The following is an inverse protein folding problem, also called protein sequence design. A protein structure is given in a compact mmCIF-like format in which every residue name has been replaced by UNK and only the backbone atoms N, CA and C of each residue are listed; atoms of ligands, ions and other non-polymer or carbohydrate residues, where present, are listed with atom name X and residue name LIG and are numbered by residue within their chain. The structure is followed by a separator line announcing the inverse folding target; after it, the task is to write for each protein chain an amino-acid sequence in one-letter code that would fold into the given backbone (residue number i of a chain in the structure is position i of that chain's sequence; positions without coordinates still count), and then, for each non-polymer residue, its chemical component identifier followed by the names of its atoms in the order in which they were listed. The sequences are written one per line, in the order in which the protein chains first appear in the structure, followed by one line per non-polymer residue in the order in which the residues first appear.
data_IF_831383188983
#
_entry.id   IF_831383188983
#
_cell.length_a   1.000
_cell.length_b   1.000
_cell.length_c   1.000
_cell.angle_alpha   90.00
_cell.angle_beta   90.00
_cell.angle_gamma   90.00
#
_symmetry.space_group_name_H-M   'P 1'
#
loop_
_entity.id
_entity.type
_entity.pdbx_description
1 polymer ?
#
# COMPACT_ATOMS: atom_id res chain seq x y z
N UNK A 1 16.02 -8.57 1.29
CA UNK A 1 15.09 -9.42 2.46
C UNK A 1 13.67 -9.90 2.15
N UNK A 2 12.94 -10.60 2.49
CA UNK A 2 11.87 -10.57 2.23
C UNK A 2 10.75 -9.72 2.82
N UNK A 3 10.19 -8.43 2.64
CA UNK A 3 9.42 -7.75 2.81
C UNK A 3 7.96 -8.01 3.29
N UNK A 4 7.10 -8.57 4.27
CA UNK A 4 6.03 -8.74 4.16
C UNK A 4 4.91 -7.24 4.52
N UNK A 5 4.20 -7.12 4.26
CA UNK A 5 2.84 -5.50 4.51
C UNK A 5 1.47 -6.44 4.49
N UNK A 6 0.84 -5.99 5.55
CA UNK A 6 -0.79 -6.03 5.60
C UNK A 6 -1.51 -5.95 4.43
N UNK A 7 -2.36 -6.17 4.07
CA UNK A 7 -3.06 -5.87 2.79
C UNK A 7 -4.55 -4.68 3.12
N UNK A 8 -4.42 -4.03 2.59
CA UNK A 8 -5.73 -3.36 3.16
C UNK A 8 -6.79 -3.48 3.55
N UNK A 9 -7.17 -4.91 2.70
CA UNK A 9 -8.35 -5.97 3.75
C UNK A 9 -8.36 -6.19 5.46
N UNK A 10 -7.52 -6.69 5.37
CA UNK A 10 -6.35 -6.99 6.65
C UNK A 10 -6.41 -5.73 7.86
N UNK A 11 -5.97 -4.87 7.17
CA UNK A 11 -6.21 -3.01 7.95
C UNK A 11 -7.49 -3.08 8.77
N UNK A 12 -8.15 -3.25 7.64
CA UNK A 12 -10.20 -3.41 7.57
C UNK A 12 -10.66 -4.38 8.78
N UNK A 13 -10.30 -5.42 8.66
CA UNK A 13 -10.23 -6.59 9.85
C UNK A 13 -9.83 -5.80 10.78
N UNK A 14 -8.65 -5.97 11.25
CA UNK A 14 -8.25 -5.61 12.23
C UNK A 14 -8.86 -4.59 13.29
N UNK A 15 -9.31 -3.12 12.39
CA UNK A 15 -10.38 -2.48 12.70
C UNK A 15 -11.28 -2.46 13.70
N UNK A 16 -12.15 -3.74 13.26
CA UNK A 16 -13.69 -4.21 13.56
C UNK A 16 -12.98 -5.67 14.41
N UNK A 17 -12.03 -6.27 14.18
CA UNK A 17 -11.77 -7.48 15.26
C UNK A 17 -10.95 -6.70 16.54
N UNK A 18 -10.36 -5.44 16.39
CA UNK A 18 -9.61 -4.85 17.91
C UNK A 18 -10.86 -4.66 18.48
N UNK A 19 -12.42 -4.87 18.32
CA UNK A 19 -13.47 -4.12 19.00
C UNK A 19 -14.07 -5.88 19.47
N UNK A 20 -13.58 -6.84 19.19
CA UNK A 20 -14.11 -8.00 19.61
C UNK A 20 -13.01 -8.95 20.69
N UNK A 21 -13.75 -9.80 21.26
CA UNK A 21 -12.74 -11.08 22.49
C UNK A 21 -13.38 -12.41 21.09
N UNK A 22 -12.33 -12.69 20.48
CA UNK A 22 -11.82 -13.39 19.83
C UNK A 22 -10.34 -14.03 19.21
N UNK A 23 -10.26 -15.52 18.57
CA UNK A 23 -9.11 -15.74 17.86
C UNK A 23 -9.62 -15.63 16.23
N UNK A 24 -8.47 -14.80 15.84
CA UNK A 24 -8.95 -14.70 13.88
C UNK A 24 -7.42 -15.40 13.21
N UNK A 25 -7.67 -16.20 12.16
CA UNK A 25 -6.87 -16.54 11.66
C UNK A 25 -6.07 -15.32 9.96
N UNK A 26 -4.99 -15.11 10.24
CA UNK A 26 -4.47 -14.08 8.95
C UNK A 26 -4.08 -14.75 8.00
N UNK A 27 -3.06 -13.97 6.67
CA UNK A 27 -2.34 -13.90 6.20
C UNK A 27 -1.53 -13.33 5.56
N UNK A 28 -0.57 -13.07 5.60
CA UNK A 28 0.19 -11.67 5.13
C UNK A 28 1.31 -12.16 3.77
N UNK A 29 0.94 -10.99 2.76
CA UNK A 29 2.05 -11.57 1.37
C UNK A 29 3.46 -10.76 1.46
N UNK A 30 3.77 -11.12 0.91
CA UNK A 30 5.42 -10.11 0.70
C UNK A 30 5.30 -9.78 -0.76
N UNK A 31 5.69 -8.41 -0.71
CA UNK A 31 5.84 -7.40 -1.88
C UNK A 31 6.46 -8.07 -3.11
N UNK A 32 7.27 -8.72 -3.07
CA UNK A 32 7.90 -9.16 -4.64
C UNK A 32 7.85 -10.97 -4.82
N UNK A 33 6.98 -11.55 -3.75
CA UNK A 33 7.29 -12.83 -3.90
C UNK A 33 5.32 -13.21 -4.19
N UNK A 34 5.24 -14.33 -4.62
CA UNK A 34 4.07 -14.96 -4.18
C UNK A 34 4.08 -15.79 -3.14
N UNK A 35 5.06 -15.50 -1.91
CA UNK A 35 4.91 -16.04 -0.63
C UNK A 35 4.03 -15.24 0.46
N UNK A 36 3.56 -16.19 1.07
CA UNK A 36 1.87 -16.22 2.04
C UNK A 36 2.41 -16.48 3.46
N UNK A 37 2.69 -15.83 4.21
CA UNK A 37 2.80 -16.00 5.73
C UNK A 37 1.41 -16.22 6.63
N UNK A 38 1.09 -17.34 7.25
CA UNK A 38 -0.43 -17.00 7.91
C UNK A 38 0.14 -16.79 9.36
N UNK A 39 -0.59 -15.95 10.03
CA UNK A 39 -0.20 -15.93 11.58
C UNK A 39 -1.54 -15.78 12.59
N UNK A 40 -1.82 -16.23 13.28
CA UNK A 40 -2.86 -15.95 14.25
C UNK A 40 -2.90 -15.15 15.13
N UNK A 41 -3.75 -14.40 15.49
CA UNK A 41 -4.36 -13.18 16.18
C UNK A 41 -5.42 -13.12 17.18
N UNK A 42 -5.11 -13.51 18.63
CA UNK A 42 -6.20 -13.57 19.32
C UNK A 42 -6.13 -12.10 19.94
N UNK A 43 -6.89 -11.98 20.47
CA UNK A 43 -7.87 -10.33 20.99
C UNK A 43 -8.60 -11.08 22.31
N UNK A 44 -8.17 -10.03 23.45
CA UNK A 44 -8.71 -10.37 24.66
C UNK A 44 -8.73 -8.59 25.04
N UNK A 45 -10.01 -8.21 24.76
CA UNK A 45 -10.78 -6.83 25.07
C UNK A 45 -11.49 -6.68 26.17
N UNK A 46 -10.45 -5.96 27.07
CA UNK A 46 -11.11 -5.29 28.32
C UNK A 46 -11.49 -3.61 28.59
N UNK A 47 -12.14 -3.78 29.49
CA UNK A 47 -12.54 -2.38 29.57
C UNK A 47 -11.76 -0.92 29.32
N UNK A 48 -10.36 -0.73 29.38
CA UNK A 48 -9.49 0.29 29.61
C UNK A 48 -8.77 0.13 28.22
N UNK A 49 -8.17 -1.85 28.52
CA UNK A 49 -7.04 -1.61 27.07
C UNK A 49 -7.60 -3.26 26.44
N UNK A 50 -6.87 -3.65 25.32
CA UNK A 50 -7.12 -4.63 24.81
C UNK A 50 -5.59 -5.60 24.54
N UNK A 51 -5.56 -6.80 25.52
CA UNK A 51 -4.24 -7.58 25.43
C UNK A 51 -4.19 -8.24 23.75
N UNK A 52 -3.07 -8.09 23.01
CA UNK A 52 -2.84 -8.94 21.73
C UNK A 52 -1.97 -10.35 21.58
N UNK A 53 -1.88 -11.54 21.59
CA UNK A 53 -1.36 -12.22 21.04
C UNK A 53 -1.27 -12.60 19.95
N UNK A 54 0.13 -12.14 19.24
CA UNK A 54 -0.21 -12.89 17.67
C UNK A 54 0.92 -14.22 17.59
N UNK A 55 0.53 -14.96 17.23
CA UNK A 55 1.02 -16.49 16.70
C UNK A 55 1.94 -16.48 15.39
N UNK A 56 3.03 -16.93 15.10
CA UNK A 56 3.68 -16.94 13.90
C UNK A 56 4.59 -18.11 13.80
N UNK A 57 4.04 -19.10 13.25
CA UNK A 57 4.47 -20.60 13.46
C UNK A 57 5.03 -20.57 14.91
N UNK A 58 6.02 -21.40 15.25
CA UNK A 58 6.18 -21.63 16.62
C UNK A 58 6.68 -20.16 17.71
N UNK A 59 6.02 -19.18 17.20
CA UNK A 59 6.76 -17.58 17.85
C UNK A 59 5.47 -17.35 18.04
N UNK A 60 5.14 -16.63 19.63
CA UNK A 60 4.07 -16.01 20.07
C UNK A 60 5.21 -14.71 21.08
N UNK A 61 4.23 -13.53 20.35
CA UNK A 61 4.29 -11.93 20.43
C UNK A 61 3.56 -11.45 21.15
N UNK A 62 3.73 -10.71 22.57
CA UNK A 62 1.99 -10.06 22.71
C UNK A 62 2.20 -8.71 23.03
N UNK A 63 1.39 -8.03 23.12
CA UNK A 63 1.20 -6.42 22.68
C UNK A 63 -0.49 -6.32 23.73
N UNK A 64 -0.22 -5.17 24.73
CA UNK A 64 -1.11 -4.15 25.21
C UNK A 64 -1.38 -2.81 24.92
N UNK A 65 -2.96 -2.70 24.30
CA UNK A 65 -2.42 -1.13 24.11
C UNK A 65 -4.23 -1.13 24.42
N UNK A 66 -3.97 0.51 25.12
CA UNK A 66 -5.30 1.13 25.80
C UNK A 66 -6.31 1.40 24.30
N UNK A 67 -7.69 1.33 24.72
CA UNK A 67 -8.61 1.10 24.07
C UNK A 67 -8.66 2.79 23.29
N UNK A 68 -8.20 3.06 22.27
CA UNK A 68 -8.35 3.98 21.19
C UNK A 68 -8.34 3.66 19.52
N UNK A 69 -8.97 4.50 18.96
CA UNK A 69 -9.97 4.74 17.20
C UNK A 69 -8.34 4.61 16.54
N UNK A 70 -7.22 4.43 16.87
CA UNK A 70 -6.35 4.01 16.19
C UNK A 70 -5.44 2.97 16.01
N UNK A 71 -5.93 2.11 17.86
CA UNK A 71 -5.17 1.33 18.39
C UNK A 71 -5.25 -0.10 16.89
N UNK A 72 -5.71 -0.12 16.25
CA UNK A 72 -5.98 -1.28 14.93
C UNK A 72 -4.53 -0.85 14.13
N UNK A 73 -4.26 0.78 14.09
CA UNK A 73 -3.06 0.80 13.17
C UNK A 73 -1.62 0.61 13.92
N UNK A 74 -1.52 0.88 15.33
CA UNK A 74 -0.57 0.27 16.13
C UNK A 74 -0.36 -0.86 16.14
N UNK A 75 -1.15 -1.61 16.45
CA UNK A 75 -1.45 -3.45 16.28
C UNK A 75 -0.81 -3.68 14.88
N UNK A 76 -1.01 -3.00 13.02
CA UNK A 76 -0.52 -3.29 12.74
C UNK A 76 1.00 -3.29 12.20
N UNK A 77 1.09 -1.70 12.75
CA UNK A 77 2.84 -1.21 12.54
C UNK A 77 3.49 -2.92 13.36
N UNK A 78 2.92 -3.23 14.94
CA UNK A 78 3.46 -4.09 15.69
C UNK A 78 3.43 -5.17 14.41
N UNK A 79 2.89 -5.67 14.19
CA UNK A 79 2.99 -7.05 13.47
C UNK A 79 3.78 -7.11 12.06
N UNK A 80 3.47 -5.95 11.37
CA UNK A 80 4.80 -5.75 10.49
C UNK A 80 6.45 -5.67 11.13
N UNK A 81 6.31 -5.24 12.38
CA UNK A 81 7.74 -4.92 12.88
C UNK A 81 8.15 -6.68 13.47
N UNK A 82 7.33 -7.41 14.07
CA UNK A 82 7.67 -9.46 14.54
C UNK A 82 8.18 -9.68 13.27
N UNK A 83 7.03 -9.18 11.67
CA UNK A 83 7.14 -10.02 10.59
C UNK A 83 8.86 -9.83 9.61
N UNK A 84 8.71 -8.88 9.94
CA UNK A 84 10.25 -8.16 8.78
C UNK A 84 11.10 -8.34 9.81
N UNK A 85 11.22 -8.14 11.52
CA UNK A 85 12.38 -8.29 12.20
C UNK A 85 12.55 -7.00 12.24
N UNK A 86 13.68 -6.95 12.99
CA UNK A 86 14.34 -5.39 13.65
C UNK A 86 15.02 -4.46 12.50
N UNK A 87 14.40 -3.39 11.62
CA UNK A 87 15.04 -2.84 10.62
C UNK A 87 16.15 -2.19 10.71
N UNK A 88 17.46 -3.56 10.30
CA UNK A 88 18.81 -2.56 9.84
C UNK A 88 18.47 -1.25 8.90
N UNK A 89 19.36 0.19 9.70
CA UNK A 89 18.73 1.04 9.18
C UNK A 89 18.89 2.03 7.65
N UNK A 90 18.87 0.79 6.84
CA UNK A 90 19.77 0.96 5.46
C UNK A 90 18.30 1.51 4.51
N UNK A 91 17.44 0.74 4.98
CA UNK A 91 15.82 0.79 4.33
C UNK A 91 15.40 2.62 4.80
N UNK A 92 14.26 3.33 3.82
CA UNK A 92 13.36 4.02 4.30
C UNK A 92 12.26 3.24 5.06
N UNK A 93 12.19 3.56 6.59
CA UNK A 93 11.19 2.73 7.54
C UNK A 93 10.02 3.59 6.93
N UNK A 94 9.18 2.63 6.47
CA UNK A 94 7.88 2.97 6.07
C UNK A 94 7.15 3.88 6.83
N UNK A 95 6.48 4.77 6.91
CA UNK A 95 5.78 6.08 8.10
C UNK A 95 4.82 4.69 8.80
N UNK A 96 4.63 5.09 10.14
CA UNK A 96 3.66 4.17 10.64
C UNK A 96 2.15 4.55 10.31
N UNK A 97 1.46 3.09 9.96
CA UNK A 97 0.08 2.77 9.32
C UNK A 97 -0.63 4.36 10.04
N UNK A 98 -0.35 5.06 11.24
CA UNK A 98 -0.98 5.60 11.47
C UNK A 98 -1.15 7.05 11.56
N UNK A 99 -0.45 7.19 10.53
CA UNK A 99 0.50 8.58 9.83
C UNK A 99 0.80 8.22 8.14
N UNK A 100 0.71 7.26 7.77
CA UNK A 100 0.58 7.03 6.46
C UNK A 100 -0.89 7.78 5.74
N UNK A 101 -0.25 8.66 4.90
CA UNK A 101 -1.45 9.34 3.62
C UNK A 101 -1.08 8.51 2.43
N UNK A 102 -1.95 7.71 2.13
CA UNK A 102 -2.26 7.19 1.15
C UNK A 102 -2.68 8.21 -0.56
N UNK A 103 -1.91 7.57 -1.60
CA UNK A 103 -2.19 8.52 -2.33
C UNK A 103 -1.38 10.24 -2.87
N UNK A 104 -0.79 10.16 -2.00
CA UNK A 104 -0.14 11.57 -2.06
C UNK A 104 0.93 11.26 -3.57
N UNK A 105 0.45 12.83 -4.13
CA UNK A 105 1.45 12.63 -5.49
C UNK A 105 2.17 13.71 -5.34
N UNK A 106 3.44 13.49 -4.61
CA UNK A 106 4.53 14.18 -4.37
C UNK A 106 5.33 14.70 -4.92
N UNK A 107 6.21 16.07 -4.99
CA UNK A 107 7.21 16.42 -5.53
C UNK A 107 7.94 15.67 -6.71
N UNK A 108 8.52 14.90 -5.79
CA UNK A 108 9.61 13.77 -6.46
C UNK A 108 8.60 12.65 -7.66
N UNK A 109 7.53 12.06 -7.11
CA UNK A 109 7.09 11.60 -8.16
C UNK A 109 6.26 12.32 -9.36
N UNK A 110 6.65 13.70 -9.04
CA UNK A 110 5.49 14.89 -10.42
C UNK A 110 6.88 14.49 -11.41
N UNK A 111 7.92 14.82 -10.59
CA UNK A 111 9.58 15.15 -11.41
C UNK A 111 9.52 13.39 -12.23
N UNK A 112 9.44 12.36 -12.04
CA UNK A 112 9.84 10.93 -12.12
C UNK A 112 8.76 10.57 -13.45
N UNK A 113 7.89 11.68 -12.96
CA UNK A 113 6.40 11.39 -14.69
C UNK A 113 6.75 12.08 -15.25
N UNK A 114 7.49 13.43 -15.38
CA UNK A 114 7.69 14.78 -16.20
C UNK A 114 8.60 14.15 -17.29
N UNK A 115 9.38 13.22 -16.35
CA UNK A 115 10.70 12.26 -17.14
C UNK A 115 10.38 11.77 -18.28
N UNK A 116 9.58 10.62 -17.46
CA UNK A 116 9.36 9.29 -17.74
C UNK A 116 7.82 9.60 -19.32
N UNK A 117 7.56 10.71 -19.41
CA UNK A 117 6.83 11.47 -20.47
C UNK A 117 7.69 12.04 -21.50
N UNK A 118 8.97 12.44 -20.87
CA UNK A 118 9.85 13.08 -22.14
C UNK A 118 10.70 11.72 -23.00
N UNK A 119 10.77 10.60 -21.95
CA UNK A 119 11.85 9.45 -22.47
C UNK A 119 10.75 8.64 -22.90
N UNK A 120 9.92 8.53 -22.53
CA UNK A 120 9.19 6.42 -22.75
C UNK A 120 9.62 5.88 -21.33
N UNK A 121 9.21 4.76 -21.53
CA UNK A 121 9.94 3.87 -20.63
C UNK A 121 8.67 2.90 -19.28
N UNK A 122 9.34 2.58 -18.00
CA UNK A 122 8.08 2.24 -17.17
C UNK A 122 9.13 2.80 -16.03
N UNK A 123 7.84 3.06 -15.25
CA UNK A 123 8.17 3.39 -13.71
C UNK A 123 6.83 2.60 -12.67
N UNK A 124 7.82 2.78 -11.22
CA UNK A 124 6.69 2.05 -10.26
C UNK A 124 6.64 3.01 -9.58
N UNK A 125 5.35 3.51 -9.49
CA UNK A 125 5.28 4.86 -8.06
C UNK A 125 4.71 4.30 -7.01
N UNK A 126 5.50 4.37 -5.80
CA UNK A 126 5.10 4.04 -4.38
C UNK A 126 4.37 5.30 -3.81
N UNK A 127 3.33 5.05 -4.21
CA UNK A 127 1.98 5.98 -3.14
C UNK A 127 1.68 5.62 -1.87
N UNK A 128 2.51 5.02 -1.04
CA UNK A 128 2.36 4.16 0.49
C UNK A 128 1.17 3.19 0.19
N UNK A 129 0.76 2.80 -1.08
CA UNK A 129 -0.35 1.60 -1.48
C UNK A 129 -0.01 0.22 -1.13
N UNK A 130 -0.23 -0.94 -0.79
CA UNK A 130 0.38 -1.96 -0.50
C UNK A 130 0.72 -2.55 -1.74
N UNK A 131 0.38 -1.92 -3.05
CA UNK A 131 0.89 -2.15 -4.13
C UNK A 131 1.42 -1.35 -5.00
N UNK A 132 2.21 -0.87 -5.40
CA UNK A 132 2.67 0.46 -6.55
C UNK A 132 1.68 1.03 -7.42
N UNK A 133 1.52 1.79 -8.21
CA UNK A 133 1.04 1.85 -9.61
C UNK A 133 1.89 1.89 -10.60
N UNK A 134 1.97 0.93 -11.20
CA UNK A 134 3.21 0.70 -12.34
C UNK A 134 2.30 1.56 -13.45
N UNK A 135 3.25 2.23 -13.95
CA UNK A 135 2.97 3.02 -15.43
C UNK A 135 4.18 2.66 -16.63
N UNK A 136 3.67 2.70 -17.51
CA UNK A 136 4.17 2.42 -18.87
C UNK A 136 4.03 3.52 -19.81
N UNK A 137 4.85 4.03 -20.38
CA UNK A 137 4.84 5.13 -21.61
C UNK A 137 5.47 4.90 -22.83
N UNK A 138 4.84 4.54 -23.75
CA UNK A 138 5.41 4.54 -25.35
C UNK A 138 5.06 5.82 -25.68
N UNK A 139 6.27 6.64 -26.04
CA UNK A 139 6.50 7.52 -26.79
C UNK A 139 6.41 7.60 -28.21
N UNK A 140 5.40 8.06 -29.34
CA UNK A 140 5.22 8.12 -30.35
C UNK A 140 6.65 8.74 -31.33
N UNK A 141 6.99 8.23 -31.82
CA UNK A 141 8.58 9.01 -32.87
C UNK A 141 7.78 9.58 -34.20
N UNK A 142 6.25 9.46 -34.43
CA UNK A 142 5.89 10.35 -35.35
C UNK A 142 5.31 11.37 -35.60
N UNK A 143 4.59 11.32 -34.17
CA UNK A 143 3.92 12.71 -33.50
C UNK A 143 3.81 12.98 -32.53
N UNK A 144 3.71 14.10 -32.02
CA UNK A 144 4.28 15.02 -30.36
C UNK A 144 2.63 13.72 -29.47
N UNK A 145 3.05 12.56 -28.98
CA UNK A 145 1.84 11.78 -28.25
C UNK A 145 2.50 10.93 -27.68
N UNK A 146 1.81 10.40 -26.99
CA UNK A 146 2.29 9.00 -26.14
C UNK A 146 0.94 8.15 -26.13
N UNK A 147 1.58 6.94 -25.58
CA UNK A 147 0.70 5.72 -25.53
C UNK A 147 0.95 5.18 -23.84
N UNK A 148 0.21 5.55 -23.10
CA UNK A 148 0.04 5.23 -21.86
C UNK A 148 -0.88 4.01 -21.22
N UNK A 149 -0.23 3.18 -20.58
CA UNK A 149 -0.95 2.44 -19.53
C UNK A 149 -0.36 1.96 -17.80
N UNK A 150 -1.46 2.19 -17.46
CA UNK A 150 -1.10 2.30 -15.55
C UNK A 150 -1.90 1.17 -15.15
N UNK A 151 -1.26 0.73 -14.33
CA UNK A 151 -2.39 0.01 -13.48
C UNK A 151 -1.65 -0.44 -11.79
N UNK A 152 -2.71 -0.64 -10.86
CA UNK A 152 -2.46 -0.97 -9.32
C UNK A 152 -3.36 -2.56 -9.33
N UNK A 153 -2.70 -3.39 -8.07
CA UNK A 153 -3.22 -4.32 -7.99
C UNK A 153 -2.49 -5.87 -8.51
N UNK A 154 -2.54 -6.56 -8.14
CA UNK A 154 -2.54 -7.79 -9.11
C UNK A 154 -3.89 -8.93 -9.63
N UNK A 155 -4.76 -9.32 -9.28
CA UNK A 155 -6.18 -9.78 -9.12
C UNK A 155 -6.80 -8.97 -9.45
N UNK A 156 -7.24 -8.97 -11.26
CA UNK A 156 -7.96 -7.71 -11.38
C UNK A 156 -7.64 -6.71 -11.78
N UNK A 157 -6.23 -6.14 -12.09
CA UNK A 157 -5.89 -4.70 -11.86
C UNK A 157 -6.61 -3.80 -12.46
N UNK A 158 -6.71 -2.54 -11.39
CA UNK A 158 -7.16 -1.12 -12.07
C UNK A 158 -6.44 -0.92 -12.49
N UNK A 159 -6.97 -0.77 -14.38
CA UNK A 159 -6.10 -0.30 -15.30
C UNK A 159 -6.55 1.17 -15.87
N UNK A 160 -5.52 1.92 -16.08
CA UNK A 160 -5.65 2.92 -17.07
C UNK A 160 -4.87 2.63 -18.39
N UNK A 161 -5.69 2.98 -19.90
CA UNK A 161 -4.99 2.80 -20.90
C UNK A 161 -5.35 3.67 -21.45
N UNK A 162 -4.54 4.79 -22.47
CA UNK A 162 -4.92 5.85 -23.33
C UNK A 162 -3.88 6.30 -24.30
N UNK A 163 -4.15 6.91 -25.19
CA UNK A 163 -2.98 7.89 -25.86
C UNK A 163 -3.52 9.36 -26.40
N UNK A 164 -2.80 9.84 -25.77
CA UNK A 164 -2.47 11.66 -26.19
C UNK A 164 -1.87 12.12 -26.79
N UNK A 165 -1.95 13.41 -27.29
CA UNK A 165 -1.13 13.57 -28.79
C UNK A 165 -1.32 15.35 -28.04
N UNK A 166 -0.08 16.40 -27.94
CA UNK A 166 -0.08 17.69 -27.74
C UNK A 166 1.45 17.86 -26.83
N UNK A 167 1.41 19.00 -26.08
CA UNK A 167 3.09 19.12 -25.10
C UNK A 167 3.36 18.08 -24.38
N UNK A 168 4.23 18.21 -23.78
CA UNK A 168 4.75 17.29 -22.39
C UNK A 168 3.89 17.69 -21.58
N UNK A 169 3.60 19.28 -21.45
CA UNK A 169 2.62 19.90 -20.47
C UNK A 169 1.37 19.31 -20.74
N UNK A 170 0.84 19.30 -21.58
CA UNK A 170 -0.60 18.79 -21.46
C UNK A 170 -0.50 17.38 -21.20
N UNK A 171 0.84 16.60 -21.84
CA UNK A 171 0.26 15.15 -21.96
C UNK A 171 0.87 15.02 -20.23
N UNK A 172 1.34 15.74 -19.29
CA UNK A 172 1.63 15.67 -17.90
C UNK A 172 0.26 15.90 -17.23
N UNK A 173 -0.03 17.14 -17.55
CA UNK A 173 -1.80 17.06 -16.78
C UNK A 173 -2.60 15.92 -16.72
N UNK A 174 -3.03 15.18 -18.11
CA UNK A 174 -3.74 14.38 -17.91
C UNK A 174 -3.26 12.88 -17.55
N UNK A 175 -1.87 12.26 -17.68
CA UNK A 175 -0.92 11.54 -16.77
C UNK A 175 -1.21 11.61 -15.11
N UNK A 176 -1.08 12.92 -14.68
CA UNK A 176 -1.22 13.53 -13.59
C UNK A 176 -2.34 12.90 -12.73
N UNK A 177 -3.53 13.35 -13.56
CA UNK A 177 -4.68 13.67 -13.51
C UNK A 177 -5.55 11.72 -13.12
N UNK A 178 -4.94 11.22 -14.34
CA UNK A 178 -4.85 9.79 -14.59
C UNK A 178 -5.07 8.80 -13.24
N UNK A 179 -3.26 9.21 -12.57
CA UNK A 179 -2.48 8.61 -11.97
C UNK A 179 -3.60 8.93 -10.21
N UNK A 180 -3.71 10.01 -10.25
CA UNK A 180 -4.59 10.71 -9.26
C UNK A 180 -6.08 10.01 -9.02
N UNK A 181 -6.70 9.84 -10.31
CA UNK A 181 -7.68 8.73 -10.04
C UNK A 181 -7.53 7.68 -9.83
N UNK A 182 -6.85 6.96 -10.60
CA UNK A 182 -6.27 5.70 -10.02
C UNK A 182 -5.86 5.49 -8.71
N UNK A 183 -4.96 6.48 -7.96
CA UNK A 183 -4.90 6.19 -6.36
C UNK A 183 -6.33 6.61 -5.84
N UNK A 184 -6.74 7.82 -6.03
CA UNK A 184 -8.50 7.69 -5.20
C UNK A 184 -9.13 6.21 -5.21
N UNK A 185 -9.07 6.18 -6.34
CA UNK A 185 -10.04 4.66 -6.43
C UNK A 185 -9.53 3.40 -5.65
N UNK A 186 -8.29 3.01 -5.46
CA UNK A 186 -7.23 2.37 -4.72
C UNK A 186 -7.16 2.69 -3.55
N UNK A 187 -7.57 3.78 -3.26
CA UNK A 187 -7.47 4.16 -1.61
C UNK A 187 -8.86 3.29 -0.22
N UNK A 188 -7.62 2.97 0.27
CA UNK A 188 -8.84 2.06 1.67
C UNK A 188 -9.95 2.43 1.70
N UNK A 189 -10.31 3.89 2.00
CA UNK A 189 -11.29 4.49 1.85
C UNK A 189 -12.49 4.54 0.78
N UNK A 190 -12.05 4.26 -0.04
CA UNK A 190 -12.90 3.85 -1.54
C UNK A 190 -13.61 2.20 -1.24
N UNK A 191 -12.68 1.43 -0.59
CA UNK A 191 -13.23 0.10 -0.72
C UNK A 191 -14.36 0.10 1.21
N UNK A 192 -14.69 1.06 1.69
CA UNK A 192 -15.44 0.87 2.71
C UNK A 192 -16.83 1.62 2.67
N UNK A 193 -16.93 2.23 1.33
CA UNK A 193 -18.63 2.34 0.87
C UNK A 193 -19.34 1.46 -0.05
#
# INVERSE_FOLDING_TARGET
MKKYKLDNRTLTLLKAQVCLTETFNHHLRAETQRDVMAFRLQVERRKIDTHFTVELGSERHTLTLTNSKKMHLKLADFIEEIVNGPTTSVDPSSPPHADRRYGLFQTEHKQQVFELIRTGGALSLDMSFELPINLAIHRNKTRAGITTIMSIGVKKPRTKCFTVCGSDVDIYSMVAESITHLATVATPAAHAA
#
